data_IF_764227992307
#
_entry.id   IF_764227992307
#
_cell.length_a   1.000
_cell.length_b   1.000
_cell.length_c   1.000
_cell.angle_alpha   90.00
_cell.angle_beta   90.00
_cell.angle_gamma   90.00
#
_symmetry.space_group_name_H-M   'P 1'
#
loop_
_entity.id
_entity.type
_entity.pdbx_description
1 polymer ?
#
# COMPACT_ATOMS: atom_id res chain seq x y z
N UNK A 1 26.63 -51.21 -7.61
CA UNK A 1 26.42 -50.72 -6.52
C UNK A 1 27.09 -48.93 -6.55
N UNK A 2 26.67 -48.21 -7.58
CA UNK A 2 27.38 -46.98 -7.68
C UNK A 2 26.18 -46.57 -7.36
N UNK A 3 24.99 -45.77 -7.12
CA UNK A 3 23.95 -45.24 -7.32
C UNK A 3 23.30 -44.14 -5.97
N UNK A 4 24.01 -44.93 -4.31
CA UNK A 4 23.52 -44.17 -3.27
C UNK A 4 24.85 -42.86 -2.81
N UNK A 5 25.74 -42.95 -3.67
CA UNK A 5 26.62 -41.85 -3.58
C UNK A 5 26.68 -40.23 -4.01
N UNK A 6 25.92 -40.56 -5.03
CA UNK A 6 25.36 -39.32 -5.99
C UNK A 6 24.42 -39.03 -5.50
N UNK A 7 23.46 -39.12 -4.74
CA UNK A 7 21.94 -39.09 -4.00
C UNK A 7 21.90 -38.28 -2.83
N UNK A 8 23.34 -38.79 -2.15
CA UNK A 8 24.24 -38.30 -0.98
C UNK A 8 24.93 -36.91 -1.60
N UNK A 9 25.23 -36.99 -2.43
CA UNK A 9 25.82 -35.55 -2.80
C UNK A 9 25.26 -34.35 -3.37
N UNK A 10 23.96 -34.53 -3.94
CA UNK A 10 23.03 -33.85 -4.37
C UNK A 10 22.22 -33.42 -2.94
N UNK A 11 21.99 -33.89 -2.28
CA UNK A 11 21.32 -33.70 -0.80
C UNK A 11 22.37 -32.74 0.01
N UNK A 12 23.30 -33.03 -0.07
CA UNK A 12 24.40 -32.26 0.60
C UNK A 12 24.64 -31.13 -0.46
N UNK A 13 24.61 -30.98 -1.17
CA UNK A 13 25.18 -29.57 -2.48
C UNK A 13 23.75 -28.66 -2.49
N UNK A 14 22.64 -29.36 -2.17
CA UNK A 14 21.13 -28.42 -1.96
C UNK A 14 21.29 -28.07 -0.88
N UNK A 15 21.63 -28.83 -0.01
CA UNK A 15 21.63 -28.09 1.98
C UNK A 15 22.20 -26.89 1.95
N UNK A 16 23.72 -27.15 1.41
CA UNK A 16 24.84 -25.94 1.75
C UNK A 16 23.94 -24.84 0.49
N UNK A 17 23.87 -24.99 -0.77
CA UNK A 17 23.15 -24.13 -1.33
C UNK A 17 21.59 -22.91 -0.83
N UNK A 18 21.19 -24.00 0.08
CA UNK A 18 19.67 -23.46 0.92
C UNK A 18 20.15 -22.64 2.32
N UNK A 19 21.65 -23.17 2.74
CA UNK A 19 22.08 -22.46 4.01
C UNK A 19 22.86 -20.87 3.65
N UNK A 20 23.23 -21.53 2.06
CA UNK A 20 24.17 -20.13 1.62
C UNK A 20 23.21 -19.11 1.23
N UNK A 21 22.01 -19.30 0.77
CA UNK A 21 20.35 -18.83 0.09
C UNK A 21 19.99 -18.42 1.46
N UNK A 22 19.96 -18.87 2.59
CA UNK A 22 19.15 -18.46 3.78
C UNK A 22 20.53 -17.18 4.60
N UNK A 23 21.85 -17.23 4.47
CA UNK A 23 22.83 -16.24 5.11
C UNK A 23 22.08 -15.07 4.09
N UNK A 24 22.40 -15.22 2.80
CA UNK A 24 22.16 -13.78 1.66
C UNK A 24 20.90 -13.32 2.02
N UNK A 25 19.86 -14.12 1.99
CA UNK A 25 19.28 -13.53 2.44
C UNK A 25 18.89 -12.75 4.05
N UNK A 26 19.52 -13.24 4.70
CA UNK A 26 19.74 -12.92 6.12
C UNK A 26 20.31 -11.79 6.20
N UNK A 27 21.20 -11.72 5.79
CA UNK A 27 22.65 -10.50 5.17
C UNK A 27 21.50 -9.53 4.61
N UNK A 28 20.84 -9.40 3.62
CA UNK A 28 20.06 -8.71 3.24
C UNK A 28 18.61 -7.88 3.72
N UNK A 29 18.79 -8.87 4.87
CA UNK A 29 17.35 -8.33 5.72
C UNK A 29 18.28 -7.64 7.13
N UNK A 30 19.16 -7.75 6.85
CA UNK A 30 20.34 -7.23 7.90
C UNK A 30 21.17 -6.06 7.91
N UNK A 31 21.48 -6.06 6.67
CA UNK A 31 22.23 -4.91 5.96
C UNK A 31 20.86 -3.39 5.36
N UNK A 32 20.11 -3.49 6.16
CA UNK A 32 19.55 -2.43 6.68
C UNK A 32 19.40 -2.12 7.81
N UNK A 33 20.57 -1.58 8.25
CA UNK A 33 20.58 -0.73 9.26
C UNK A 33 19.52 0.32 9.26
N UNK A 34 18.28 -0.24 9.75
CA UNK A 34 17.04 0.99 9.89
C UNK A 34 17.69 1.75 11.25
N UNK A 35 18.54 2.81 10.88
CA UNK A 35 18.26 3.64 11.74
C UNK A 35 17.28 4.36 12.56
N UNK A 36 16.99 3.86 13.82
CA UNK A 36 15.89 3.83 14.78
C UNK A 36 16.34 5.63 14.85
N UNK A 37 15.81 6.08 13.67
CA UNK A 37 16.17 7.55 13.53
C UNK A 37 14.96 7.75 14.36
N UNK A 38 15.83 8.72 15.56
CA UNK A 38 15.23 8.75 16.86
C UNK A 38 13.60 9.69 16.40
N UNK A 39 12.57 9.21 16.16
CA UNK A 39 11.05 9.73 15.64
C UNK A 39 10.73 10.95 16.59
N UNK A 40 10.43 11.70 15.77
CA UNK A 40 10.27 13.96 17.36
C UNK A 40 9.21 12.84 17.97
N UNK A 41 9.38 13.46 19.58
CA UNK A 41 8.15 13.50 20.04
C UNK A 41 7.02 14.19 19.79
N UNK A 42 6.34 13.03 19.15
CA UNK A 42 4.49 13.97 18.88
C UNK A 42 3.83 14.45 19.94
N UNK A 43 3.48 15.28 20.06
CA UNK A 43 2.33 15.42 20.92
C UNK A 43 1.41 16.16 20.77
N UNK A 44 1.06 16.96 19.44
CA UNK A 44 0.19 17.24 18.65
C UNK A 44 -0.28 16.72 17.54
N UNK A 45 -0.43 15.86 17.17
CA UNK A 45 -1.50 15.37 16.10
C UNK A 45 -3.03 15.52 15.06
N UNK A 46 -2.66 16.25 14.22
CA UNK A 46 -3.99 16.35 13.28
C UNK A 46 -4.31 15.51 12.12
N UNK A 47 -5.45 15.22 11.77
CA UNK A 47 -6.36 14.56 11.15
C UNK A 47 -6.39 15.84 9.80
N UNK A 48 -6.18 15.52 8.61
CA UNK A 48 -6.71 16.77 7.63
C UNK A 48 -6.74 15.67 6.39
N UNK A 49 -7.62 15.63 6.22
CA UNK A 49 -7.78 14.50 4.94
C UNK A 49 -8.36 15.16 3.37
N UNK A 50 -7.74 14.97 2.59
CA UNK A 50 -7.72 14.85 1.35
C UNK A 50 -7.81 13.95 0.49
N UNK A 51 -8.86 13.71 -0.08
CA UNK A 51 -9.60 12.04 -0.33
C UNK A 51 -9.33 12.19 -2.03
N UNK A 52 -8.31 13.34 -2.34
CA UNK A 52 -7.93 13.75 -3.91
C UNK A 52 -9.10 13.57 -4.51
N UNK A 53 -10.23 14.01 -4.49
CA UNK A 53 -11.16 14.84 -5.16
C UNK A 53 -10.34 16.05 -5.81
N UNK A 54 -10.63 16.21 -7.97
CA UNK A 54 -10.02 18.02 -7.68
C UNK A 54 -10.92 18.50 -7.83
N UNK A 55 -12.42 18.54 -7.66
CA UNK A 55 -13.56 19.40 -6.93
C UNK A 55 -13.09 19.42 -5.29
N UNK A 56 -12.93 18.52 -4.45
CA UNK A 56 -12.68 19.29 -3.73
C UNK A 56 -11.17 20.24 -3.77
N UNK A 57 -11.10 20.23 -4.94
CA UNK A 57 -8.65 20.94 -4.81
C UNK A 57 -8.05 21.11 -3.73
N UNK A 58 -7.34 20.43 -3.89
CA UNK A 58 -6.66 20.11 -2.74
C UNK A 58 -6.29 21.09 -1.93
N UNK A 59 -7.17 20.96 -0.74
CA UNK A 59 -7.20 22.21 -0.06
C UNK A 59 -5.85 23.21 0.38
N UNK A 60 -6.81 24.60 -0.09
CA UNK A 60 -5.54 25.76 -0.14
C UNK A 60 -4.42 25.23 1.24
N UNK A 61 -3.48 25.12 0.63
CA UNK A 61 -2.55 25.13 1.52
C UNK A 61 -2.04 25.78 2.48
N UNK A 62 -2.12 26.91 1.79
CA UNK A 62 -1.98 27.84 3.32
C UNK A 62 -2.52 28.00 4.42
N UNK A 63 -4.50 27.62 4.21
CA UNK A 63 -5.28 27.50 4.85
C UNK A 63 -5.01 26.57 5.98
N UNK A 64 -3.98 25.07 5.83
CA UNK A 64 -3.69 24.11 6.30
C UNK A 64 -2.70 24.21 6.88
N UNK A 65 -1.33 25.67 6.39
CA UNK A 65 -0.34 25.92 7.06
C UNK A 65 -0.57 26.39 7.78
N UNK A 66 -1.84 27.25 8.09
CA UNK A 66 -2.25 28.05 9.14
C UNK A 66 -3.14 27.06 10.74
N UNK A 67 -3.23 26.44 10.26
CA UNK A 67 -4.06 25.49 10.96
C UNK A 67 -3.00 24.75 11.62
N UNK A 68 -1.87 24.24 11.37
CA UNK A 68 -0.83 24.05 11.71
C UNK A 68 -0.10 24.49 12.81
N UNK A 69 0.12 25.65 12.47
CA UNK A 69 0.65 26.95 13.51
C UNK A 69 -0.45 27.24 14.83
N UNK A 70 -1.55 27.11 14.18
CA UNK A 70 -2.52 27.82 15.28
C UNK A 70 -2.90 26.48 16.19
N UNK A 71 -2.53 25.28 16.01
CA UNK A 71 -2.64 23.70 16.65
C UNK A 71 -1.10 23.70 17.31
N UNK A 72 -0.25 24.28 16.81
CA UNK A 72 0.99 23.91 16.82
C UNK A 72 1.27 22.15 17.01
N UNK A 73 0.34 21.93 15.48
CA UNK A 73 0.53 20.55 15.30
C UNK A 73 1.99 19.88 15.20
N UNK A 74 2.47 18.77 15.66
CA UNK A 74 4.14 17.93 15.01
C UNK A 74 4.02 17.00 13.97
N UNK A 75 2.36 16.98 14.06
CA UNK A 75 2.02 15.76 12.72
C UNK A 75 0.88 16.04 11.96
N UNK A 76 0.57 15.78 10.82
CA UNK A 76 -0.57 15.48 9.82
C UNK A 76 -0.29 14.27 9.50
N UNK A 77 -1.56 13.26 10.04
CA UNK A 77 -1.44 11.94 10.03
C UNK A 77 -2.06 11.23 8.52
N UNK A 78 -2.73 12.23 7.84
CA UNK A 78 -3.59 11.61 5.99
C UNK A 78 -3.22 13.06 5.52
N UNK A 79 -2.24 13.88 5.18
CA UNK A 79 -2.44 14.98 4.51
C UNK A 79 -3.06 14.87 3.13
N UNK A 80 -2.77 13.21 2.58
CA UNK A 80 -3.11 12.66 1.52
C UNK A 80 -3.57 11.46 1.55
N UNK A 81 -4.45 10.91 0.94
CA UNK A 81 -5.15 9.75 0.76
C UNK A 81 -5.66 9.29 -0.21
N UNK A 82 -4.14 7.87 -0.78
CA UNK A 82 -4.64 7.55 -2.11
C UNK A 82 -5.64 6.51 -1.79
N UNK A 83 -6.82 6.52 -2.47
CA UNK A 83 -7.62 5.63 -2.80
C UNK A 83 -7.89 4.79 -4.06
N UNK A 84 -9.10 4.52 -4.35
CA UNK A 84 -9.60 3.96 -5.92
C UNK A 84 -10.07 5.44 -6.11
N UNK A 85 -10.07 5.20 -7.64
CA UNK A 85 -10.40 6.43 -8.59
C UNK A 85 -9.00 7.39 -8.82
N UNK A 86 -8.39 7.29 -7.54
CA UNK A 86 -7.42 8.28 -8.08
C UNK A 86 -6.39 8.28 -8.68
N UNK A 87 -5.89 7.13 -9.38
CA UNK A 87 -5.15 6.82 -10.94
C UNK A 87 -5.72 7.27 -11.86
N UNK A 88 -7.29 7.70 -12.02
CA UNK A 88 -7.98 8.30 -13.44
C UNK A 88 -7.90 10.04 -12.98
N UNK A 89 -8.01 10.28 -11.61
CA UNK A 89 -7.75 11.14 -11.83
C UNK A 89 -6.06 12.04 -11.85
N UNK A 90 -5.03 11.39 -11.62
CA UNK A 90 -3.66 11.72 -11.62
C UNK A 90 -3.53 11.88 -12.93
N UNK A 91 -3.86 11.10 -13.51
CA UNK A 91 -3.51 11.46 -15.45
C UNK A 91 -4.20 12.93 -15.53
N UNK A 92 -5.46 13.10 -14.92
CA UNK A 92 -6.53 14.29 -15.32
C UNK A 92 -5.72 15.53 -14.75
N UNK A 93 -5.17 15.46 -13.49
CA UNK A 93 -5.16 16.67 -13.02
C UNK A 93 -3.77 16.59 -12.05
N UNK A 94 -3.00 16.30 -12.24
CA UNK A 94 -1.31 15.95 -11.84
C UNK A 94 -1.78 16.34 -10.45
N UNK A 95 -2.14 15.51 -9.66
CA UNK A 95 -2.66 15.21 -7.90
C UNK A 95 -1.26 15.31 -7.12
N UNK A 96 -0.36 14.06 -7.65
CA UNK A 96 1.28 14.40 -6.98
C UNK A 96 2.12 15.58 -7.24
N UNK A 97 1.85 16.39 -8.94
CA UNK A 97 2.18 17.81 -8.30
C UNK A 97 1.64 18.91 -7.57
N UNK A 98 0.67 18.61 -7.57
CA UNK A 98 0.09 19.79 -6.52
C UNK A 98 -0.04 19.52 -4.87
N UNK A 99 0.42 17.89 -4.22
CA UNK A 99 0.49 16.92 -3.08
C UNK A 99 2.23 18.16 -2.90
N UNK A 100 2.27 17.90 -3.98
CA UNK A 100 4.37 18.71 -3.65
C UNK A 100 4.46 19.95 -3.64
N UNK A 101 3.54 20.68 -4.14
CA UNK A 101 3.61 22.00 -3.99
C UNK A 101 2.62 22.46 -2.73
N UNK A 102 2.06 21.45 -2.13
CA UNK A 102 1.07 21.76 -0.87
C UNK A 102 1.85 21.25 0.18
N UNK A 103 2.84 20.12 -0.06
CA UNK A 103 3.54 20.05 1.32
C UNK A 103 4.88 21.01 1.30
N UNK A 104 5.38 22.12 0.15
CA UNK A 104 6.10 22.95 0.13
C UNK A 104 5.76 24.13 0.93
N UNK A 105 4.62 24.54 0.90
CA UNK A 105 3.81 25.61 1.20
C UNK A 105 3.19 25.34 2.38
N UNK A 106 3.27 24.43 3.02
CA UNK A 106 2.85 23.78 4.64
C UNK A 106 4.51 23.90 5.39
N UNK A 107 5.32 23.29 4.89
CA UNK A 107 6.64 23.41 5.72
C UNK A 107 7.40 24.58 5.54
N UNK A 108 7.05 25.47 4.75
CA UNK A 108 7.61 26.48 5.00
C UNK A 108 7.75 27.81 5.92
N UNK A 109 6.17 27.63 6.22
CA UNK A 109 5.45 28.05 7.09
C UNK A 109 5.91 27.41 8.72
N UNK A 110 5.83 26.00 8.20
CA UNK A 110 5.76 24.95 9.47
C UNK A 110 6.86 23.67 9.35
N UNK A 111 8.04 24.34 9.14
CA UNK A 111 9.64 23.40 8.66
C UNK A 111 9.61 22.09 9.81
N UNK A 112 9.20 22.10 10.51
CA UNK A 112 9.56 20.89 11.77
C UNK A 112 8.13 20.05 12.01
N UNK A 113 6.98 20.66 11.04
CA UNK A 113 6.17 19.41 11.25
C UNK A 113 5.96 18.37 10.03
N UNK A 114 5.56 16.99 10.47
CA UNK A 114 5.81 16.07 10.46
C UNK A 114 4.40 15.54 9.60
N UNK A 115 4.41 15.39 7.69
CA UNK A 115 3.45 15.16 6.84
C UNK A 115 3.36 13.73 6.55
N UNK A 116 2.16 13.27 7.18
CA UNK A 116 1.47 11.01 6.88
C UNK A 116 0.67 11.88 5.49
N UNK A 117 1.38 10.57 4.23
CA UNK A 117 0.59 10.73 3.31
C UNK A 117 0.18 9.01 4.05
N UNK A 118 -1.20 8.46 3.03
CA UNK A 118 -2.05 7.63 3.29
C UNK A 118 -1.70 6.71 1.99
N UNK A 119 -1.90 5.92 1.48
CA UNK A 119 -2.38 4.67 1.22
C UNK A 119 -3.94 3.56 1.62
N UNK A 120 -4.72 2.82 0.51
CA UNK A 120 -5.39 1.42 1.15
C UNK A 120 -4.86 0.69 0.44
N UNK A 121 -4.75 -0.59 1.17
CA UNK A 121 -4.19 -1.34 0.62
C UNK A 121 -5.26 -2.37 0.26
N UNK A 122 -6.52 -2.49 0.35
CA UNK A 122 -7.81 -3.06 0.25
C UNK A 122 -8.42 -2.69 -1.24
N UNK A 123 -8.13 -1.92 -1.96
CA UNK A 123 -8.91 -1.51 -2.76
C UNK A 123 -7.51 -0.73 -3.74
N UNK A 124 -8.08 -1.14 -5.37
CA UNK A 124 -7.63 -0.65 -6.16
C UNK A 124 -8.76 -0.92 -7.63
N UNK A 125 -8.52 0.26 -8.65
CA UNK A 125 -9.42 -0.04 -9.62
C UNK A 125 -9.74 -0.97 -10.73
N UNK A 126 -10.79 -1.16 -11.87
CA UNK A 126 -10.55 -2.35 -13.05
C UNK A 126 -9.51 -1.85 -13.78
N UNK A 127 -9.99 -0.41 -13.70
CA UNK A 127 -8.38 0.15 -14.83
C UNK A 127 -7.70 1.28 -13.55
N UNK A 128 -6.50 0.52 -13.35
CA UNK A 128 -5.48 1.03 -12.81
C UNK A 128 -4.31 2.02 -12.81
N UNK A 129 -3.72 2.85 -12.44
CA UNK A 129 -2.57 3.60 -13.05
C UNK A 129 -1.19 3.65 -11.96
N UNK A 130 0.02 3.18 -12.06
CA UNK A 130 1.02 3.42 -11.75
C UNK A 130 1.37 4.81 -11.88
N UNK A 131 1.14 5.60 -10.93
CA UNK A 131 1.85 6.78 -10.61
C UNK A 131 3.24 7.35 -11.04
N UNK A 132 4.11 5.76 -10.20
CA UNK A 132 5.48 6.32 -10.69
C UNK A 132 6.34 5.96 -11.73
N UNK A 133 6.10 4.67 -12.58
CA UNK A 133 6.31 4.18 -13.66
C UNK A 133 5.00 4.80 -15.17
N UNK A 134 3.87 5.47 -14.14
CA UNK A 134 3.14 6.17 -15.45
C UNK A 134 2.39 5.14 -16.62
N UNK A 135 2.62 3.62 -16.11
CA UNK A 135 1.45 2.75 -16.92
C UNK A 135 0.51 2.68 -16.23
N UNK A 136 -0.48 2.50 -17.37
CA UNK A 136 -2.05 2.02 -17.15
C UNK A 136 -2.10 0.76 -17.51
N UNK A 137 -2.19 -0.03 -15.82
CA UNK A 137 -2.83 -1.44 -15.84
C UNK A 137 -4.20 -1.93 -16.15
N UNK A 138 -4.22 -2.63 -17.04
CA UNK A 138 -5.44 -2.98 -17.77
C UNK A 138 -6.27 -3.92 -16.83
N UNK A 139 -7.48 -3.83 -17.04
CA UNK A 139 -8.16 -4.67 -16.17
C UNK A 139 -8.09 -6.57 -16.35
N UNK A 140 -7.45 -6.74 -17.44
CA UNK A 140 -7.26 -8.24 -17.63
C UNK A 140 -5.98 -8.52 -16.27
N UNK A 141 -5.09 -7.34 -15.61
CA UNK A 141 -4.17 -7.49 -15.06
C UNK A 141 -4.91 -7.30 -13.34
N UNK A 142 -5.41 -6.78 -13.51
CA UNK A 142 -6.13 -6.13 -12.01
C UNK A 142 -7.25 -7.00 -11.40
N UNK A 143 -7.97 -7.63 -12.15
CA UNK A 143 -8.92 -8.66 -11.83
C UNK A 143 -8.58 -9.80 -12.35
N UNK A 144 -7.58 -10.08 -13.68
CA UNK A 144 -7.39 -11.36 -13.57
C UNK A 144 -6.51 -12.10 -12.79
N UNK A 145 -5.33 -11.00 -12.59
CA UNK A 145 -3.86 -11.31 -11.82
C UNK A 145 -3.80 -11.17 -10.33
N UNK A 146 -4.39 -9.98 -10.23
CA UNK A 146 -4.16 -9.41 -8.81
C UNK A 146 -5.25 -8.94 -7.59
N UNK A 147 -6.43 -9.68 -8.32
CA UNK A 147 -7.54 -9.54 -7.34
C UNK A 147 -7.52 -11.08 -6.39
N UNK A 148 -8.44 -10.91 -5.45
CA UNK A 148 -8.29 -11.64 -4.11
C UNK A 148 -9.22 -12.98 -4.72
N UNK A 149 -8.51 -13.91 -4.51
CA UNK A 149 -9.34 -15.43 -5.26
C UNK A 149 -9.66 -16.35 -3.77
N UNK A 150 -10.00 -16.67 -3.30
CA UNK A 150 -10.37 -16.89 -1.88
C UNK A 150 -10.66 -18.80 -2.41
N UNK A 151 -10.53 -19.35 -3.73
CA UNK A 151 -10.28 -20.25 -4.13
C UNK A 151 -8.88 -21.09 -4.04
N UNK A 152 -8.11 -20.24 -4.40
CA UNK A 152 -6.42 -20.45 -4.20
C UNK A 152 -6.25 -20.57 -2.94
N UNK A 153 -6.72 -20.11 -1.92
CA UNK A 153 -6.54 -20.48 -0.85
C UNK A 153 -7.57 -21.56 0.34
N UNK A 154 -7.99 -22.71 -0.98
CA UNK A 154 -9.15 -23.45 -0.29
C UNK A 154 -10.66 -23.32 0.33
N UNK A 155 -10.86 -22.01 0.18
CA UNK A 155 -12.37 -21.58 0.52
C UNK A 155 -13.21 -22.16 -0.64
N UNK A 156 -14.63 -22.27 -0.26
CA UNK A 156 -15.26 -22.83 -1.33
C UNK A 156 -16.28 -21.45 -1.82
N UNK A 157 -15.81 -20.31 -1.70
CA UNK A 157 -16.02 -19.12 -2.29
C UNK A 157 -15.00 -18.67 -3.51
N UNK A 158 -16.29 -18.47 -4.21
CA UNK A 158 -15.67 -17.96 -5.68
C UNK A 158 -14.81 -16.43 -5.56
N UNK A 159 -14.17 -16.00 -6.46
CA UNK A 159 -13.76 -14.70 -6.52
C UNK A 159 -14.93 -13.78 -6.79
N UNK A 160 -15.56 -14.30 -8.04
CA UNK A 160 -17.05 -13.13 -8.49
C UNK A 160 -17.62 -13.33 -6.76
N UNK A 161 -18.53 -14.20 -6.14
CA UNK A 161 -18.99 -14.22 -5.41
C UNK A 161 -18.21 -13.42 -4.17
N UNK A 162 -17.14 -13.22 -3.75
CA UNK A 162 -16.52 -12.40 -2.61
C UNK A 162 -16.40 -11.11 -2.92
N UNK A 163 -16.46 -10.88 -4.61
CA UNK A 163 -16.22 -9.21 -4.80
C UNK A 163 -17.80 -8.93 -5.39
N UNK A 164 -18.39 -9.73 -5.52
CA UNK A 164 -20.13 -9.02 -5.45
C UNK A 164 -20.48 -8.62 -4.17
N UNK A 165 -19.92 -9.27 -2.98
CA UNK A 165 -20.21 -9.03 -1.52
C UNK A 165 -19.36 -7.60 -1.13
N UNK A 166 -18.31 -7.38 -2.03
CA UNK A 166 -17.78 -5.97 -1.59
C UNK A 166 -17.71 -5.06 -2.72
N UNK A 167 -18.71 -5.27 -3.45
CA UNK A 167 -19.20 -3.88 -4.06
C UNK A 167 -20.06 -3.64 -4.12
N UNK A 168 -21.42 -4.52 -3.05
CA UNK A 168 -22.30 -4.11 -2.47
C UNK A 168 -22.08 -3.43 -1.15
N UNK A 169 -21.02 -3.48 -0.59
CA UNK A 169 -20.18 -3.01 0.22
C UNK A 169 -19.54 -1.72 0.05
N UNK A 170 -19.20 -1.44 -0.85
CA UNK A 170 -18.75 -0.14 -1.80
C UNK A 170 -19.62 0.37 -2.64
N UNK A 171 -20.79 0.13 -2.86
CA UNK A 171 -21.10 0.86 -4.18
C UNK A 171 -20.76 1.03 -4.92
N UNK A 172 -19.79 0.82 -5.57
CA UNK A 172 -19.16 0.42 -6.83
C UNK A 172 -18.53 -1.22 -7.18
N UNK A 173 -19.31 -1.18 -8.69
CA UNK A 173 -18.45 -2.53 -9.43
C UNK A 173 -16.97 -2.47 -9.29
N UNK A 174 -16.37 -0.97 -9.18
CA UNK A 174 -15.05 -0.53 -10.08
C UNK A 174 -13.90 -1.11 -9.00
N UNK A 175 -14.61 -1.25 -7.61
CA UNK A 175 -13.93 -1.92 -6.39
C UNK A 175 -13.36 -3.30 -6.81
N UNK A 176 -11.87 -3.50 -6.76
CA UNK A 176 -11.20 -4.83 -7.07
C UNK A 176 -10.70 -4.66 -5.31
N UNK A 177 -10.60 -6.06 -4.84
CA UNK A 177 -9.88 -6.03 -3.53
C UNK A 177 -8.68 -7.07 -4.05
N UNK A 178 -8.00 -6.33 -3.99
CA UNK A 178 -6.70 -7.03 -4.41
C UNK A 178 -6.13 -8.23 -3.11
N UNK A 179 -5.32 -9.43 -3.77
CA UNK A 179 -4.48 -10.44 -3.31
C UNK A 179 -3.11 -9.58 -2.48
N UNK A 180 -3.11 -9.48 -1.26
CA UNK A 180 -2.02 -8.45 -0.44
C UNK A 180 -0.60 -9.62 -0.66
N UNK A 181 -0.34 -10.97 -0.90
CA UNK A 181 0.35 -11.34 -1.21
C UNK A 181 0.77 -11.52 -2.53
N UNK A 182 -0.24 -11.24 -3.43
CA UNK A 182 0.16 -11.17 -5.01
C UNK A 182 0.89 -9.85 -5.04
N UNK A 183 2.63 -9.98 -6.16
CA UNK A 183 3.49 -9.36 -5.89
C UNK A 183 3.83 -8.18 -6.84
N UNK A 184 2.69 -8.23 -8.00
CA UNK A 184 2.61 -7.34 -8.42
C UNK A 184 1.84 -6.12 -8.05
N UNK A 185 0.66 -6.61 -7.08
CA UNK A 185 -0.11 -5.65 -5.73
C UNK A 185 0.52 -5.04 -5.03
N UNK A 186 1.74 -5.88 -4.61
CA UNK A 186 2.68 -5.63 -3.51
C UNK A 186 3.58 -4.40 -4.11
N UNK A 187 4.17 -4.97 -5.66
CA UNK A 187 4.66 -3.72 -6.23
C UNK A 187 4.15 -2.31 -6.49
N UNK A 188 2.79 -2.62 -6.65
CA UNK A 188 1.68 -1.14 -7.37
C UNK A 188 1.82 -0.89 -5.63
N UNK A 189 1.44 -1.25 -4.63
CA UNK A 189 1.27 -0.33 -3.32
C UNK A 189 2.41 -0.09 -2.86
N UNK A 190 3.46 -0.46 -3.09
CA UNK A 190 4.91 0.34 -2.60
C UNK A 190 5.06 1.48 -3.55
N UNK A 191 5.18 1.45 -5.30
CA UNK A 191 4.87 2.57 -6.04
C UNK A 191 4.32 3.43 -5.46
N UNK A 192 3.15 3.66 -5.25
CA UNK A 192 1.78 4.44 -4.65
C UNK A 192 2.97 5.17 -3.10
N UNK A 193 3.29 4.57 -2.62
CA UNK A 193 4.03 4.87 -1.16
C UNK A 193 5.01 5.49 -1.81
N UNK A 194 6.28 4.87 -2.31
CA UNK A 194 7.47 6.03 -2.90
C UNK A 194 7.40 7.45 -4.03
N UNK A 195 5.66 7.23 -4.76
CA UNK A 195 5.48 8.74 -5.15
C UNK A 195 4.96 9.26 -4.25
N UNK A 196 4.44 9.60 -3.35
CA UNK A 196 3.81 10.22 -2.17
C UNK A 196 5.33 10.45 -1.57
N UNK A 197 6.25 9.62 -0.82
CA UNK A 197 7.72 10.06 -0.65
C UNK A 197 7.89 11.18 -1.18
N UNK A 198 8.53 11.04 -2.54
CA UNK A 198 9.00 11.99 -3.71
C UNK A 198 8.00 13.30 -3.53
N UNK A 199 7.06 13.19 -3.14
CA UNK A 199 6.38 14.33 -3.12
C UNK A 199 6.75 14.98 -1.50
N UNK A 200 8.01 14.11 -0.96
CA UNK A 200 7.96 14.68 0.43
C UNK A 200 7.26 14.43 1.77
N UNK A 201 6.46 13.80 2.04
CA UNK A 201 5.94 13.23 2.58
C UNK A 201 6.85 12.22 3.71
N UNK A 202 6.60 12.29 4.82
CA UNK A 202 7.62 11.80 6.14
C UNK A 202 7.53 10.40 6.76
N UNK A 203 5.57 10.23 6.35
CA UNK A 203 5.40 8.91 7.13
C UNK A 203 4.53 8.36 6.05
N UNK A 204 4.02 7.16 5.97
CA UNK A 204 3.31 6.38 5.23
C UNK A 204 2.29 5.69 6.13
N UNK A 205 1.04 5.82 6.03
CA UNK A 205 -0.41 5.17 6.99
C UNK A 205 -0.57 4.02 5.88
N UNK A 206 -0.73 3.02 6.34
CA UNK A 206 -1.05 1.74 4.98
C UNK A 206 -2.81 1.57 5.81
N UNK A 207 -3.77 1.39 5.24
CA UNK A 207 -4.85 1.28 5.45
C UNK A 207 -5.52 0.38 5.31
N UNK A 208 -6.49 -0.38 6.42
CA UNK A 208 -6.97 -1.60 6.10
C UNK A 208 -6.38 -3.39 6.04
N UNK A 209 -4.83 -2.46 5.86
CA UNK A 209 -3.79 -4.04 5.54
C UNK A 209 -4.24 -5.29 5.98
N UNK A 210 -4.99 -5.29 7.12
CA UNK A 210 -5.39 -6.64 7.29
C UNK A 210 -6.67 -7.35 6.77
N UNK A 211 -7.40 -6.54 6.06
CA UNK A 211 -8.91 -6.58 5.79
C UNK A 211 -8.67 -8.31 5.34
N UNK A 212 -7.87 -8.85 4.06
CA UNK A 212 -7.97 -10.20 3.73
C UNK A 212 -7.76 -10.97 5.00
N UNK A 213 -6.80 -11.04 5.83
CA UNK A 213 -6.85 -12.31 7.63
C UNK A 213 -8.58 -12.00 7.58
N UNK A 214 -9.40 -11.06 7.62
CA UNK A 214 -10.32 -11.21 8.40
C UNK A 214 -11.25 -11.43 7.67
N UNK A 215 -11.33 -11.44 6.17
CA UNK A 215 -12.63 -12.31 4.97
C UNK A 215 -11.89 -13.47 5.61
N UNK A 216 -10.44 -14.21 5.49
CA UNK A 216 -10.31 -15.62 5.75
C UNK A 216 -10.62 -15.64 6.86
N UNK A 217 -10.62 -15.11 8.00
CA UNK A 217 -11.32 -15.49 9.23
C UNK A 217 -12.86 -15.98 9.32
N UNK A 218 -13.28 -15.23 8.32
CA UNK A 218 -15.20 -15.18 8.47
C UNK A 218 -14.97 -16.29 7.56
N UNK A 219 -14.99 -16.47 6.51
CA UNK A 219 -14.71 -17.94 5.58
C UNK A 219 -14.77 -18.83 6.34
N UNK A 220 -13.71 -19.04 7.04
CA UNK A 220 -13.11 -20.32 7.95
C UNK A 220 -14.25 -20.74 8.85
N UNK A 221 -14.88 -19.86 9.65
CA UNK A 221 -15.75 -20.02 10.64
C UNK A 221 -17.63 -20.73 9.96
N UNK A 222 -17.34 -19.83 8.55
CA UNK A 222 -18.69 -19.90 8.14
C UNK A 222 -18.65 -21.62 7.55
N UNK A 223 -17.08 -22.05 7.50
CA UNK A 223 -16.79 -23.34 6.61
C UNK A 223 -16.93 -24.61 7.45
N UNK A 224 -16.61 -23.97 8.74
CA UNK A 224 -16.47 -24.87 9.99
C UNK A 224 -14.98 -25.72 10.09
N UNK A 225 -13.60 -24.51 9.41
CA UNK A 225 -12.50 -25.25 9.36
C UNK A 225 -11.30 -24.29 10.83
N UNK A 226 -12.26 -23.83 11.57
CA UNK A 226 -11.79 -23.38 12.77
C UNK A 226 -11.22 -24.03 13.79
#
# INVERSE_FOLDING_TARGET
MMMKNKTLIAVIVVSIFGIALIGCLRENLNSGNIDQGNFPNIKVAIVYESDGDPNDRIRDANSIANLVAETKADFIHRAYFRGRVMAVYEKKYEVYGILEDSIETIKMKNPNVLIGGAIAAHEISRVEYDPLTREVIPESKTWGEMALDPQKYGFNMTKEKLHEICWEEAGTEDFILPDIINTDFQKLLLDFAKKQIDCGVDAIWIDVLYVQAQIFSRLAKEEGKD
#
